data_IF_685982006091
#
_entry.id   IF_685982006091
#
_cell.length_a   1.000
_cell.length_b   1.000
_cell.length_c   1.000
_cell.angle_alpha   90.00
_cell.angle_beta   90.00
_cell.angle_gamma   90.00
#
_symmetry.space_group_name_H-M   'P 1'
#
loop_
_entity.id
_entity.type
_entity.pdbx_description
1 polymer ?
#
# COMPACT_ATOMS: atom_id res chain seq x y z
N UNK A 1 -29.03 52.61 -18.64
CA UNK A 1 -29.98 52.12 -17.90
C UNK A 1 -29.77 50.76 -17.13
N UNK A 2 -29.47 50.94 -15.82
CA UNK A 2 -28.84 49.73 -14.91
C UNK A 2 -29.90 48.64 -14.51
N UNK A 3 -29.97 47.02 -15.15
CA UNK A 3 -31.13 46.68 -14.39
C UNK A 3 -30.22 45.86 -13.45
N UNK A 4 -29.87 45.36 -12.21
CA UNK A 4 -29.64 44.70 -11.18
C UNK A 4 -30.40 43.06 -11.29
N UNK A 5 -30.16 41.98 -11.17
CA UNK A 5 -30.47 40.56 -11.08
C UNK A 5 -30.06 40.45 -9.48
N UNK A 6 -30.80 40.25 -8.66
CA UNK A 6 -30.71 39.68 -7.06
C UNK A 6 -30.44 38.60 -7.04
N UNK A 7 -28.84 38.20 -6.21
CA UNK A 7 -28.69 36.72 -5.54
C UNK A 7 -30.03 36.31 -4.37
N UNK A 8 -30.44 35.89 -4.25
CA UNK A 8 -31.39 35.22 -3.29
C UNK A 8 -30.46 34.88 -2.15
N UNK A 9 -30.91 35.07 -1.06
CA UNK A 9 -30.25 35.60 0.20
C UNK A 9 -30.49 33.50 0.63
N UNK A 10 -29.35 33.28 0.94
CA UNK A 10 -29.13 31.59 1.26
C UNK A 10 -29.97 31.76 3.48
N UNK A 11 -30.51 30.93 3.62
CA UNK A 11 -31.28 31.15 5.11
C UNK A 11 -30.16 30.86 6.17
N UNK A 12 -30.26 31.79 7.02
CA UNK A 12 -29.22 32.37 8.06
C UNK A 12 -28.91 30.94 8.46
N UNK A 13 -29.86 29.80 8.93
CA UNK A 13 -29.83 28.42 9.52
C UNK A 13 -28.62 27.43 9.05
N UNK A 14 -28.53 27.72 7.60
CA UNK A 14 -27.21 27.01 6.82
C UNK A 14 -25.94 27.86 7.36
N UNK A 15 -25.63 28.81 7.39
CA UNK A 15 -24.31 29.19 7.79
C UNK A 15 -24.32 28.70 9.57
N UNK A 16 -25.18 28.85 10.40
CA UNK A 16 -24.78 27.92 11.51
C UNK A 16 -24.58 26.87 12.01
N UNK A 17 -24.61 26.43 10.84
CA UNK A 17 -24.44 24.63 10.74
C UNK A 17 -22.91 24.76 10.08
N UNK A 18 -22.73 25.58 9.32
CA UNK A 18 -21.16 25.61 8.95
C UNK A 18 -19.98 25.95 9.77
N UNK A 19 -20.85 26.77 10.43
CA UNK A 19 -19.91 27.40 11.65
C UNK A 19 -19.94 27.04 12.83
N UNK A 20 -20.29 25.67 13.40
CA UNK A 20 -20.33 24.46 14.12
C UNK A 20 -19.58 23.88 13.94
N UNK A 21 -18.96 24.03 12.80
CA UNK A 21 -18.36 22.32 11.93
C UNK A 21 -16.64 22.80 12.05
N UNK A 22 -16.62 23.82 11.97
CA UNK A 22 -15.12 24.76 11.65
C UNK A 22 -14.87 25.29 12.44
N UNK A 23 -15.32 25.74 13.73
CA UNK A 23 -14.88 26.21 14.94
C UNK A 23 -14.13 27.47 15.23
N UNK A 24 -14.92 28.66 14.34
CA UNK A 24 -14.97 29.52 13.85
C UNK A 24 -15.48 30.28 13.21
N UNK A 25 -15.96 31.69 13.31
CA UNK A 25 -16.51 32.82 12.63
C UNK A 25 -15.67 33.01 11.26
N UNK A 26 -17.15 33.24 10.59
CA UNK A 26 -16.52 33.24 9.40
C UNK A 26 -17.28 34.42 8.43
N UNK A 27 -16.06 35.47 7.97
CA UNK A 27 -16.43 36.53 7.36
C UNK A 27 -17.25 36.42 5.84
N UNK A 28 -17.64 37.49 5.57
CA UNK A 28 -18.59 37.09 4.16
C UNK A 28 -17.60 37.03 2.44
N UNK A 29 -16.91 36.84 2.50
CA UNK A 29 -16.01 37.33 1.56
C UNK A 29 -15.11 36.04 1.29
N UNK A 30 -15.21 34.35 1.70
CA UNK A 30 -15.06 33.09 0.79
C UNK A 30 -15.96 32.11 1.04
N UNK A 31 -16.30 32.26 -0.34
CA UNK A 31 -17.18 31.00 -0.60
C UNK A 31 -17.22 31.33 -2.04
N UNK A 32 -16.47 30.63 -2.99
CA UNK A 32 -16.76 29.72 -4.55
C UNK A 32 -16.85 28.23 -4.10
N UNK A 33 -18.28 27.86 -3.89
CA UNK A 33 -18.57 26.41 -3.98
C UNK A 33 -19.50 26.11 -5.81
N UNK A 34 -18.96 25.78 -6.26
CA UNK A 34 -19.24 25.28 -7.84
C UNK A 34 -20.67 24.21 -7.91
N UNK A 35 -22.02 24.60 -7.86
CA UNK A 35 -22.74 23.36 -7.77
C UNK A 35 -23.00 23.29 -9.03
N UNK A 36 -22.63 21.67 -9.71
CA UNK A 36 -23.27 21.26 -10.91
C UNK A 36 -24.35 20.64 -10.64
N UNK A 37 -25.34 21.56 -11.17
CA UNK A 37 -27.24 21.54 -11.42
C UNK A 37 -27.38 20.18 -12.29
N UNK A 38 -27.41 19.23 -12.48
CA UNK A 38 -28.20 18.31 -13.55
C UNK A 38 -29.54 18.82 -13.46
N UNK A 39 -29.93 18.93 -14.99
CA UNK A 39 -31.43 19.21 -15.44
C UNK A 39 -32.19 18.77 -15.09
N UNK A 40 -33.62 18.67 -14.32
CA UNK A 40 -34.54 17.80 -14.40
C UNK A 40 -35.28 17.49 -15.51
N UNK A 41 -36.09 16.14 -15.32
CA UNK A 41 -36.73 15.81 -16.58
C UNK A 41 -37.97 16.93 -17.03
N UNK A 42 -38.10 17.66 -16.57
CA UNK A 42 -39.23 18.97 -16.93
C UNK A 42 -38.22 19.89 -18.17
N UNK A 43 -37.47 19.67 -17.46
CA UNK A 43 -36.52 20.91 -18.57
C UNK A 43 -36.23 20.70 -20.27
N UNK A 44 -36.31 19.04 -19.95
CA UNK A 44 -35.47 18.32 -21.21
C UNK A 44 -36.41 18.41 -22.13
N UNK A 45 -37.81 18.28 -21.56
CA UNK A 45 -38.91 18.24 -22.46
C UNK A 45 -39.19 19.44 -23.07
N UNK A 46 -38.63 20.72 -22.24
CA UNK A 46 -38.88 21.91 -23.16
C UNK A 46 -38.12 22.44 -24.39
N UNK A 47 -36.87 21.49 -24.28
CA UNK A 47 -35.66 21.40 -25.20
C UNK A 47 -36.11 21.14 -26.23
N UNK A 48 -36.73 19.93 -26.44
CA UNK A 48 -37.22 18.98 -27.63
C UNK A 48 -37.96 19.66 -28.43
N UNK A 49 -38.58 20.45 -28.16
CA UNK A 49 -39.48 21.09 -29.14
C UNK A 49 -38.93 22.84 -29.74
N UNK A 50 -37.25 23.20 -29.19
CA UNK A 50 -36.54 24.06 -29.97
C UNK A 50 -35.44 23.59 -30.70
N UNK A 51 -35.36 22.31 -30.92
CA UNK A 51 -34.66 22.06 -31.76
C UNK A 51 -32.94 22.28 -31.93
N UNK A 52 -32.28 22.83 -30.84
CA UNK A 52 -31.01 22.76 -30.13
C UNK A 52 -30.19 21.33 -29.93
N UNK A 53 -28.96 21.01 -30.66
CA UNK A 53 -28.03 20.60 -30.50
C UNK A 53 -26.85 21.33 -29.66
N UNK A 54 -26.67 20.16 -28.51
CA UNK A 54 -25.54 20.59 -28.16
C UNK A 54 -24.56 19.30 -28.38
N UNK A 55 -23.36 20.06 -28.72
CA UNK A 55 -22.19 19.09 -28.97
C UNK A 55 -21.54 19.47 -27.35
N UNK A 56 -21.18 18.08 -27.00
CA UNK A 56 -20.38 18.49 -25.49
C UNK A 56 -18.93 17.90 -26.07
N UNK A 57 -18.11 18.69 -26.41
CA UNK A 57 -16.87 18.10 -26.52
C UNK A 57 -16.28 17.78 -25.07
N UNK A 58 -16.05 16.98 -24.40
CA UNK A 58 -15.46 16.31 -23.31
C UNK A 58 -13.74 16.73 -23.54
N UNK A 59 -13.11 18.09 -23.29
CA UNK A 59 -11.87 18.24 -22.71
C UNK A 59 -11.65 18.29 -21.15
N UNK A 60 -11.48 17.28 -20.99
CA UNK A 60 -10.77 17.29 -19.39
C UNK A 60 -9.77 17.13 -18.92
N UNK A 61 -9.55 18.65 -18.32
CA UNK A 61 -8.66 19.56 -18.40
C UNK A 61 -8.58 18.71 -16.64
N UNK A 62 -7.21 17.44 -16.54
CA UNK A 62 -6.85 17.35 -15.34
C UNK A 62 -6.27 18.29 -14.86
N UNK A 63 -6.19 19.32 -13.75
CA UNK A 63 -5.74 20.15 -12.72
C UNK A 63 -4.77 19.35 -11.80
N UNK A 64 -3.72 18.93 -12.67
CA UNK A 64 -2.33 18.64 -11.66
C UNK A 64 -2.53 19.44 -10.53
N UNK A 65 -3.25 19.94 -9.38
CA UNK A 65 -2.81 20.51 -8.43
C UNK A 65 -1.51 20.00 -8.09
N UNK A 66 -0.08 20.63 -8.34
CA UNK A 66 0.96 20.54 -7.90
C UNK A 66 1.18 21.22 -6.37
N UNK A 67 0.17 20.61 -5.82
CA UNK A 67 0.41 20.53 -3.85
C UNK A 67 1.99 20.20 -3.93
N UNK A 68 2.86 21.67 -3.67
CA UNK A 68 4.09 21.75 -3.64
C UNK A 68 4.33 20.36 -1.91
N UNK A 69 5.21 19.44 -2.60
CA UNK A 69 5.00 18.35 -1.90
C UNK A 69 6.61 18.93 -0.60
N UNK A 70 6.43 19.52 0.79
CA UNK A 70 7.22 19.48 1.77
C UNK A 70 8.22 18.64 1.99
N UNK A 71 9.10 18.34 0.76
CA UNK A 71 10.07 17.60 0.98
C UNK A 71 10.90 18.11 2.10
N UNK A 72 10.99 17.35 3.55
CA UNK A 72 12.40 18.06 4.19
C UNK A 72 13.44 16.88 4.11
N UNK A 73 14.65 17.09 4.27
CA UNK A 73 15.67 16.49 4.26
C UNK A 73 15.54 16.10 5.73
N UNK A 74 15.19 15.62 6.58
CA UNK A 74 15.69 14.79 7.76
C UNK A 74 16.79 14.06 7.89
N UNK A 75 17.73 14.16 8.83
CA UNK A 75 18.73 13.62 9.08
C UNK A 75 19.53 12.41 8.18
N UNK A 76 20.73 12.50 9.26
CA UNK A 76 21.75 11.37 7.91
C UNK A 76 20.98 9.75 8.15
N UNK A 77 20.59 9.28 7.19
CA UNK A 77 20.74 7.95 6.99
C UNK A 77 21.86 7.40 7.69
N UNK A 78 22.73 6.29 7.85
CA UNK A 78 23.80 5.70 7.98
C UNK A 78 24.39 5.56 6.76
N UNK A 79 24.09 5.52 5.79
CA UNK A 79 24.37 5.48 4.63
C UNK A 79 23.14 5.48 3.25
N UNK A 80 23.74 6.49 1.74
CA UNK A 80 23.07 6.69 0.84
C UNK A 80 22.17 8.40 1.71
N UNK A 81 21.18 8.59 1.28
CA UNK A 81 20.47 9.74 1.30
C UNK A 81 18.78 9.74 1.54
N UNK A 82 18.22 10.27 2.92
CA UNK A 82 17.12 9.61 2.99
C UNK A 82 15.78 11.11 2.84
N UNK A 83 15.19 10.85 1.68
CA UNK A 83 13.94 12.19 1.71
C UNK A 83 12.74 12.31 2.41
N UNK A 84 12.16 12.40 3.02
CA UNK A 84 11.16 12.74 3.73
C UNK A 84 9.83 13.68 3.31
N UNK A 85 8.68 12.68 2.35
CA UNK A 85 7.77 13.49 2.63
C UNK A 85 6.72 13.75 3.45
N UNK A 86 6.59 14.50 4.16
CA UNK A 86 5.54 14.49 5.02
C UNK A 86 3.76 14.68 4.33
N UNK A 87 2.94 13.78 5.36
CA UNK A 87 1.55 13.99 5.32
C UNK A 87 1.22 13.97 3.59
N UNK A 88 1.78 13.03 2.89
CA UNK A 88 1.23 12.89 1.12
C UNK A 88 0.07 12.77 1.43
N UNK A 89 -0.28 13.35 0.22
CA UNK A 89 -2.01 13.61 0.06
C UNK A 89 -2.49 12.51 -0.96
N UNK A 90 -3.80 12.08 -0.60
CA UNK A 90 -4.38 11.16 -1.12
C UNK A 90 -5.69 11.07 -1.50
N UNK A 91 -6.62 11.07 -2.60
CA UNK A 91 -7.82 10.99 -3.10
C UNK A 91 -8.61 9.38 -2.42
N UNK A 92 -7.74 8.66 -2.66
CA UNK A 92 -7.96 7.33 -2.22
C UNK A 92 -7.71 6.65 -0.32
N UNK A 93 -6.59 7.30 -0.16
CA UNK A 93 -6.39 6.34 1.51
C UNK A 93 -6.43 7.91 2.23
N UNK A 94 -6.33 7.93 3.78
CA UNK A 94 -5.76 8.77 4.87
C UNK A 94 -4.16 9.38 4.30
N UNK A 95 -4.21 10.54 4.37
CA UNK A 95 -2.68 11.34 4.28
C UNK A 95 -1.60 10.38 5.44
N UNK A 96 0.10 10.15 4.49
CA UNK A 96 0.89 9.48 5.03
C UNK A 96 2.05 9.90 4.86
N UNK A 97 3.08 9.50 5.41
CA UNK A 97 4.40 9.80 5.30
C UNK A 97 5.09 8.56 4.18
N UNK A 98 6.28 9.85 3.59
CA UNK A 98 6.38 8.38 2.56
C UNK A 98 8.32 9.02 2.52
N UNK A 99 8.90 8.35 2.89
CA UNK A 99 10.55 7.67 3.11
C UNK A 99 11.36 7.16 1.38
N UNK A 100 11.75 8.39 1.29
CA UNK A 100 12.63 7.86 -0.52
C UNK A 100 14.22 7.88 -0.29
N UNK A 101 14.62 6.88 0.38
CA UNK A 101 16.11 6.58 -0.01
C UNK A 101 16.27 6.42 -1.57
N UNK A 102 17.78 7.34 -1.44
CA UNK A 102 18.29 7.38 -2.58
C UNK A 102 19.94 6.44 -2.16
N UNK A 103 20.28 5.68 -3.00
CA UNK A 103 21.69 4.90 -3.06
C UNK A 103 22.39 6.05 -3.11
N UNK A 104 24.44 5.93 -2.58
CA UNK A 104 24.88 7.11 -2.08
C UNK A 104 25.35 7.11 -3.79
N UNK A 105 25.51 6.75 -4.85
CA UNK A 105 25.76 7.13 -6.04
C UNK A 105 24.80 7.62 -6.86
N UNK A 106 23.27 7.44 -6.22
CA UNK A 106 22.35 8.63 -6.67
C UNK A 106 22.82 10.00 -7.90
N UNK A 107 22.17 9.56 -9.39
CA UNK A 107 22.14 10.78 -10.35
C UNK A 107 21.24 10.88 -10.88
N UNK A 108 21.09 11.83 -11.16
CA UNK A 108 19.81 11.71 -12.39
C UNK A 108 20.11 11.14 -14.24
N UNK A 109 21.46 11.00 -14.51
CA UNK A 109 22.06 10.53 -15.38
C UNK A 109 21.50 8.56 -15.95
N UNK A 110 21.24 7.72 -14.60
CA UNK A 110 21.18 6.42 -14.92
C UNK A 110 20.15 6.81 -13.78
N UNK A 111 19.51 5.68 -14.42
CA UNK A 111 17.53 5.15 -14.05
C UNK A 111 17.91 3.83 -13.39
N UNK A 112 17.22 3.70 -12.30
CA UNK A 112 17.04 2.93 -10.46
C UNK A 112 15.90 2.23 -10.35
N UNK A 113 16.22 0.79 -10.32
CA UNK A 113 15.16 0.31 -10.00
C UNK A 113 14.22 0.69 -8.97
N UNK A 114 12.73 0.33 -8.69
CA UNK A 114 12.37 1.06 -6.80
C UNK A 114 11.82 0.21 -6.52
N UNK A 115 11.68 0.04 -5.12
CA UNK A 115 11.02 -0.84 -4.25
C UNK A 115 10.46 -0.28 -3.33
N UNK A 116 9.54 -0.50 -3.85
CA UNK A 116 7.98 0.42 -2.79
C UNK A 116 7.99 -0.72 -1.39
N UNK A 117 8.56 -0.08 0.00
CA UNK A 117 8.18 -1.00 1.22
C UNK A 117 7.15 -0.42 2.45
N UNK A 118 6.55 -1.02 2.98
CA UNK A 118 5.39 -1.20 3.15
C UNK A 118 5.55 -0.69 4.69
N UNK A 119 5.22 -0.44 5.70
CA UNK A 119 5.63 0.17 7.07
C UNK A 119 6.89 0.91 6.63
N UNK A 120 7.13 1.84 6.28
CA UNK A 120 7.57 2.81 5.95
C UNK A 120 8.70 3.56 7.09
N UNK A 121 8.21 3.29 8.25
CA UNK A 121 8.57 4.47 9.47
C UNK A 121 9.23 3.30 10.07
N UNK A 122 9.23 2.02 9.72
CA UNK A 122 10.49 1.21 10.21
C UNK A 122 11.22 1.15 9.72
N UNK A 123 11.69 1.84 8.81
CA UNK A 123 12.81 1.01 7.65
C UNK A 123 14.34 1.62 8.10
N UNK A 124 14.49 3.23 8.68
CA UNK A 124 15.27 3.85 8.26
C UNK A 124 16.06 4.17 9.34
N UNK A 125 15.14 4.61 10.71
CA UNK A 125 15.46 4.82 12.25
C UNK A 125 14.69 4.06 13.13
N UNK A 126 15.15 3.66 14.16
CA UNK A 126 14.06 3.02 15.22
C UNK A 126 12.86 4.01 16.19
N UNK A 127 11.54 3.93 15.84
CA UNK A 127 10.60 4.64 15.51
C UNK A 127 10.35 3.98 17.98
N UNK A 128 10.48 4.53 18.64
CA UNK A 128 10.03 4.15 19.82
C UNK A 128 8.28 4.42 20.21
N UNK A 129 7.53 5.16 19.14
CA UNK A 129 6.22 5.06 19.22
C UNK A 129 5.01 4.33 18.44
N UNK A 130 6.06 2.80 17.73
CA UNK A 130 5.89 2.14 17.20
C UNK A 130 4.56 1.16 17.82
N UNK A 131 3.50 0.22 17.07
CA UNK A 131 2.49 -0.25 17.58
C UNK A 131 2.93 -1.85 18.21
N UNK A 132 3.74 -1.93 18.95
CA UNK A 132 4.23 -3.09 19.80
C UNK A 132 4.43 -4.29 18.95
N UNK A 133 4.95 -4.11 17.73
CA UNK A 133 6.00 -5.52 17.41
C UNK A 133 7.39 -5.30 17.65
N UNK A 134 8.06 -4.34 18.49
CA UNK A 134 9.54 -4.15 19.23
C UNK A 134 9.79 -3.03 18.60
N UNK A 135 10.65 -2.44 19.39
CA UNK A 135 11.33 -1.12 19.26
C UNK A 135 12.85 -1.00 18.51
N UNK A 136 12.48 -1.82 16.94
CA UNK A 136 13.65 -2.01 16.04
C UNK A 136 13.32 -1.54 14.92
N UNK A 137 14.57 -1.13 13.95
CA UNK A 137 14.59 -0.71 12.54
C UNK A 137 15.00 -1.74 11.75
N UNK A 138 14.69 -1.87 10.34
CA UNK A 138 15.35 -2.64 9.27
C UNK A 138 16.55 -2.71 9.00
N UNK A 139 17.41 -1.42 9.25
CA UNK A 139 18.50 -1.09 8.83
C UNK A 139 18.53 -1.56 7.22
N UNK A 140 17.67 -0.41 6.56
CA UNK A 140 17.45 -1.27 5.05
C UNK A 140 18.84 0.12 4.60
N UNK A 141 19.24 0.93 4.85
CA UNK A 141 19.93 1.60 4.19
C UNK A 141 21.33 0.74 4.58
N UNK A 142 21.56 0.55 5.42
CA UNK A 142 22.98 -0.32 5.84
C UNK A 142 22.75 -1.18 4.77
N UNK A 143 21.89 -2.11 4.82
CA UNK A 143 21.77 -3.61 4.46
C UNK A 143 22.24 -3.32 2.61
N UNK A 144 21.25 -2.43 2.60
CA UNK A 144 21.01 -1.84 0.84
C UNK A 144 22.81 -0.92 0.18
N UNK A 145 23.08 -0.29 1.26
CA UNK A 145 24.44 0.24 0.76
C UNK A 145 25.63 -0.89 1.28
N UNK A 146 25.61 -1.80 1.87
CA UNK A 146 26.50 -2.87 2.28
C UNK A 146 26.15 -4.18 0.78
N UNK A 147 25.18 -4.03 0.06
CA UNK A 147 25.21 -4.80 -1.12
C UNK A 147 24.83 -4.56 -2.05
N UNK A 148 25.21 -3.10 -2.18
CA UNK A 148 25.93 -2.27 -3.73
C UNK A 148 27.16 -1.93 -3.56
N UNK A 149 27.40 -2.01 -2.42
CA UNK A 149 29.04 -1.30 -2.70
C UNK A 149 30.00 -3.09 -2.86
N UNK A 150 29.06 -4.35 -2.37
CA UNK A 150 29.69 -5.02 -2.60
C UNK A 150 29.52 -5.97 -4.31
N UNK A 151 28.32 -5.02 -4.74
CA UNK A 151 28.12 -5.69 -6.15
C UNK A 151 27.12 -6.77 -6.17
N UNK A 152 26.61 -7.04 -5.18
CA UNK A 152 25.44 -8.00 -5.11
C UNK A 152 24.20 -7.72 -5.53
N UNK A 153 23.85 -6.29 -5.03
CA UNK A 153 22.54 -5.93 -6.05
C UNK A 153 23.10 -4.71 -6.98
N UNK A 154 22.05 -4.66 -7.42
CA UNK A 154 22.28 -3.15 -8.76
C UNK A 154 21.69 -2.06 -7.57
N UNK A 155 22.03 -0.92 -7.66
CA UNK A 155 21.79 0.23 -7.53
C UNK A 155 20.30 0.70 -7.46
N UNK A 156 19.91 0.69 -5.78
CA UNK A 156 18.05 0.91 -6.15
C UNK A 156 17.52 2.06 -5.43
N UNK A 157 16.38 2.61 -5.96
CA UNK A 157 15.42 3.45 -5.25
C UNK A 157 14.56 2.85 -3.89
N UNK A 158 14.91 3.10 -2.51
CA UNK A 158 13.70 2.78 -1.74
C UNK A 158 12.96 3.63 -1.63
N UNK A 159 11.50 2.92 -1.47
CA UNK A 159 10.05 4.08 -1.56
C UNK A 159 9.62 3.24 -0.19
N UNK A 160 9.54 3.65 0.97
CA UNK A 160 9.06 3.01 2.03
C UNK A 160 7.46 4.04 2.35
N UNK A 161 6.70 3.69 2.06
CA UNK A 161 5.21 3.97 2.43
C UNK A 161 4.59 3.80 3.98
N UNK A 162 4.62 4.39 5.37
CA UNK A 162 4.12 4.50 6.26
C UNK A 162 2.76 4.34 6.55
N UNK A 163 2.48 3.14 7.27
CA UNK A 163 0.85 2.93 7.75
C UNK A 163 0.16 4.04 8.12
N UNK A 164 -1.17 3.54 8.65
CA UNK A 164 -2.01 4.52 8.93
C UNK A 164 -2.74 3.89 10.23
N UNK A 165 -3.27 4.44 10.42
CA UNK A 165 -4.65 3.45 11.88
C UNK A 165 -5.49 2.81 11.17
N UNK A 166 -5.50 2.09 10.03
CA UNK A 166 -6.45 1.71 9.31
C UNK A 166 -5.39 0.39 8.49
N UNK A 167 -3.87 0.21 8.99
CA UNK A 167 -3.28 -0.53 8.66
C UNK A 167 -4.04 -2.06 8.23
N UNK A 168 -4.44 -2.82 9.22
CA UNK A 168 -5.18 -3.88 8.64
C UNK A 168 -6.20 -3.69 7.44
N UNK A 169 -7.11 -2.99 7.84
CA UNK A 169 -7.81 -2.60 6.75
C UNK A 169 -7.24 -2.11 5.12
N UNK A 170 -6.00 -1.61 5.24
CA UNK A 170 -5.29 -1.58 3.82
C UNK A 170 -4.34 -2.28 3.46
N UNK A 171 -3.76 -3.48 4.29
CA UNK A 171 -2.99 -4.65 3.96
C UNK A 171 -3.72 -5.70 3.55
N UNK A 172 -4.87 -6.27 4.11
CA UNK A 172 -5.36 -7.46 4.28
C UNK A 172 -6.55 -7.41 2.66
N UNK A 173 -6.05 -8.44 2.06
CA UNK A 173 -6.63 -8.84 1.04
C UNK A 173 -8.10 -8.50 0.64
N UNK A 174 -8.14 -7.26 0.07
CA UNK A 174 -9.63 -7.55 -0.25
C UNK A 174 -11.14 -8.36 -0.67
N UNK A 175 -10.43 -8.85 -1.51
CA UNK A 175 -11.04 -10.16 -2.53
C UNK A 175 -11.23 -11.03 -2.07
N UNK A 176 -9.90 -11.74 -0.91
CA UNK A 176 -9.95 -12.76 -0.06
C UNK A 176 -11.12 -12.55 1.21
N UNK A 177 -10.94 -11.59 1.32
CA UNK A 177 -12.70 -11.39 2.64
C UNK A 177 -13.94 -11.11 1.48
N UNK A 178 -13.89 -11.02 0.25
CA UNK A 178 -15.33 -11.37 -0.31
C UNK A 178 -15.87 -12.33 -0.45
N UNK A 179 -14.85 -12.91 -0.57
CA UNK A 179 -15.16 -14.64 -0.68
C UNK A 179 -15.77 -15.36 0.40
N UNK A 180 -15.25 -14.93 1.65
CA UNK A 180 -16.16 -15.50 3.19
C UNK A 180 -17.05 -15.83 3.16
N UNK A 181 -17.66 -16.56 3.17
CA UNK A 181 -19.59 -16.53 3.74
C UNK A 181 -19.60 -16.01 5.04
N UNK A 182 -20.53 -15.33 5.02
CA UNK A 182 -21.51 -14.87 6.25
C UNK A 182 -21.42 -15.41 7.48
N UNK A 183 -21.35 -16.39 7.47
CA UNK A 183 -21.07 -17.22 8.59
C UNK A 183 -19.41 -16.89 9.25
N UNK A 184 -18.70 -16.97 8.05
CA UNK A 184 -17.26 -17.03 8.27
C UNK A 184 -16.79 -15.76 8.89
N UNK A 185 -17.56 -14.52 8.13
CA UNK A 185 -17.33 -13.31 8.86
C UNK A 185 -17.87 -13.00 9.87
N UNK A 186 -18.76 -13.27 10.02
CA UNK A 186 -19.68 -13.26 11.91
C UNK A 186 -18.25 -14.30 12.76
N UNK A 187 -18.20 -15.18 12.54
CA UNK A 187 -17.39 -15.50 13.26
C UNK A 187 -16.46 -15.05 13.80
N UNK A 188 -15.21 -14.48 12.47
CA UNK A 188 -14.17 -13.95 12.41
C UNK A 188 -14.22 -12.59 13.46
N UNK A 189 -15.81 -12.02 13.52
CA UNK A 189 -16.07 -10.53 14.11
C UNK A 189 -16.19 -10.68 15.33
N UNK A 190 -17.25 -11.91 15.98
CA UNK A 190 -17.53 -12.24 17.40
C UNK A 190 -16.24 -12.45 17.83
N UNK A 191 -15.33 -13.40 17.41
CA UNK A 191 -14.21 -13.60 17.65
C UNK A 191 -12.78 -12.27 17.71
N UNK A 192 -13.47 -11.53 17.07
CA UNK A 192 -12.09 -10.01 17.00
C UNK A 192 -13.06 -9.64 17.78
N UNK A 193 -13.96 -9.27 18.26
CA UNK A 193 -14.70 -8.70 19.85
C UNK A 193 -14.22 -9.22 21.14
N UNK A 194 -14.33 -11.00 21.07
CA UNK A 194 -14.21 -11.49 22.38
C UNK A 194 -12.68 -11.46 22.92
N UNK A 195 -11.95 -11.06 21.99
CA UNK A 195 -10.09 -10.28 22.17
C UNK A 195 -10.16 -9.24 21.90
N UNK A 196 -11.08 -8.16 22.10
CA UNK A 196 -10.70 -6.97 21.55
C UNK A 196 -9.78 -6.42 20.65
N UNK A 197 -9.87 -7.07 19.68
CA UNK A 197 -8.73 -6.46 18.42
C UNK A 197 -9.82 -5.66 17.62
N UNK A 198 -9.78 -5.01 17.47
CA UNK A 198 -10.29 -4.03 16.23
C UNK A 198 -10.23 -4.89 14.76
N UNK A 199 -9.72 -5.70 14.69
CA UNK A 199 -9.55 -6.43 13.07
C UNK A 199 -11.08 -6.59 12.87
N UNK A 200 -11.19 -6.34 10.95
CA UNK A 200 -11.75 -6.28 10.67
C UNK A 200 -13.69 -5.22 10.62
N UNK A 201 -13.28 -4.32 11.75
CA UNK A 201 -14.14 -3.62 12.39
C UNK A 201 -14.30 -2.77 11.03
N UNK A 202 -13.23 -2.40 9.92
CA UNK A 202 -13.53 -1.17 9.00
C UNK A 202 -13.55 -2.61 7.88
N UNK A 203 -14.65 -1.52 6.66
CA UNK A 203 -14.45 -2.11 5.38
C UNK A 203 -12.97 -2.69 5.24
N UNK A 204 -12.62 -3.84 3.82
CA UNK A 204 -11.52 -4.20 3.10
C UNK A 204 -11.48 -2.70 2.39
N UNK A 205 -10.11 -1.98 2.80
CA UNK A 205 -9.40 -0.71 1.93
C UNK A 205 -8.08 -1.18 1.02
N UNK A 206 -7.65 -2.59 0.88
CA UNK A 206 -6.71 -3.00 0.18
C UNK A 206 -6.50 -2.65 -1.16
N UNK A 207 -8.02 -2.59 -1.95
CA UNK A 207 -7.72 -1.94 -3.57
C UNK A 207 -7.76 -0.56 -3.28
N UNK A 208 -8.37 0.13 -2.27
CA UNK A 208 -7.89 1.51 -2.32
C UNK A 208 -6.44 1.86 -2.73
N UNK A 209 -5.55 1.16 -1.03
CA UNK A 209 -4.22 1.71 -0.68
C UNK A 209 -3.11 1.47 -1.90
N UNK A 210 -3.55 0.07 -3.17
CA UNK A 210 -3.23 -0.52 -3.82
C UNK A 210 -3.18 0.61 -5.16
N UNK A 211 -4.34 1.35 -5.25
CA UNK A 211 -5.09 2.73 -6.51
C UNK A 211 -4.18 3.70 -6.11
N UNK A 212 -3.53 4.29 -3.94
CA UNK A 212 -3.02 5.44 -4.06
C UNK A 212 -1.67 5.18 -4.58
N UNK A 213 -1.37 3.83 -4.08
CA UNK A 213 0.29 3.59 -4.61
C UNK A 213 0.45 4.30 -5.98
N UNK A 214 -0.50 3.56 -7.27
CA UNK A 214 -0.55 3.35 -8.76
C UNK A 214 -0.99 4.38 -9.36
N UNK A 215 -1.77 5.27 -9.01
CA UNK A 215 -2.20 6.49 -9.61
C UNK A 215 -1.41 7.47 -8.56
N UNK A 216 -1.00 8.15 -7.78
CA UNK A 216 -0.82 9.01 -7.18
C UNK A 216 0.82 9.01 -6.67
N UNK A 217 1.17 7.98 -6.16
CA UNK A 217 2.48 7.69 -5.50
C UNK A 217 3.90 7.35 -6.45
N UNK A 218 3.32 6.40 -7.46
CA UNK A 218 4.44 6.03 -8.41
C UNK A 218 4.50 7.27 -9.66
N UNK A 219 3.35 7.83 -10.09
CA UNK A 219 3.78 9.12 -10.84
C UNK A 219 4.34 9.90 -9.79
N UNK A 220 4.59 10.55 -8.95
CA UNK A 220 5.04 11.44 -8.25
C UNK A 220 6.37 11.07 -7.78
N UNK A 221 6.96 9.50 -7.64
CA UNK A 221 8.39 9.04 -7.92
C UNK A 221 8.87 9.40 -9.16
N UNK A 222 7.93 8.90 -9.90
CA UNK A 222 8.78 8.96 -11.55
C UNK A 222 8.33 10.30 -11.98
N UNK A 223 8.30 11.19 -11.16
CA UNK A 223 8.31 12.79 -11.71
C UNK A 223 9.39 13.45 -11.41
N UNK A 224 9.92 12.74 -10.19
CA UNK A 224 11.22 13.78 -9.50
C UNK A 224 12.60 12.86 -9.14
N UNK A 225 12.04 11.76 -9.68
CA UNK A 225 13.40 10.75 -9.36
C UNK A 225 13.84 10.09 -10.60
N UNK A 226 14.69 9.69 -11.20
CA UNK A 226 15.09 8.79 -12.07
C UNK A 226 14.91 7.59 -11.85
N UNK A 227 14.34 6.89 -12.39
CA UNK A 227 13.45 5.38 -12.20
C UNK A 227 13.19 4.76 -13.17
N UNK A 228 13.72 3.64 -13.33
CA UNK A 228 14.18 2.44 -14.41
C UNK A 228 12.27 1.97 -14.43
N UNK A 229 11.59 2.03 -15.45
CA UNK A 229 10.19 1.49 -15.73
C UNK A 229 10.12 0.08 -15.90
N UNK A 230 9.21 -0.43 -16.06
CA UNK A 230 8.74 -1.27 -16.59
C UNK A 230 8.67 -2.36 -15.23
N UNK A 231 8.00 -3.91 -15.72
CA UNK A 231 7.71 -5.13 -14.60
C UNK A 231 9.50 -5.50 -13.62
N UNK A 232 10.59 -5.70 -14.21
CA UNK A 232 11.83 -5.84 -13.86
C UNK A 232 12.31 -5.09 -12.76
N UNK A 233 11.84 -3.65 -13.00
CA UNK A 233 12.49 -2.69 -11.93
C UNK A 233 11.07 -2.11 -10.74
N UNK A 234 10.07 -2.97 -11.16
CA UNK A 234 9.00 -2.20 -9.72
C UNK A 234 8.48 -3.04 -9.15
N UNK A 235 8.81 -3.22 -7.33
CA UNK A 235 8.57 -4.10 -6.64
C UNK A 235 7.58 -3.93 -5.40
N UNK A 236 7.05 -4.48 -5.21
CA UNK A 236 6.43 -4.48 -3.47
C UNK A 236 7.21 -5.42 -2.76
N UNK A 237 7.38 -5.06 -1.29
CA UNK A 237 8.40 -5.34 -0.07
C UNK A 237 7.25 -5.23 1.01
N UNK A 238 7.08 -6.36 2.00
CA UNK A 238 6.90 -6.11 3.29
C UNK A 238 6.99 -7.42 4.17
N UNK A 239 6.93 -6.78 5.36
CA UNK A 239 6.50 -7.95 6.90
C UNK A 239 5.08 -8.69 6.87
N UNK A 240 4.88 -9.54 7.48
CA UNK A 240 3.68 -10.06 8.19
C UNK A 240 2.53 -9.59 7.05
N UNK A 241 1.26 -8.10 7.68
CA UNK A 241 0.79 -8.16 6.46
C UNK A 241 1.25 -7.05 5.04
N UNK A 242 2.24 -6.65 5.56
CA UNK A 242 2.97 -5.85 4.46
C UNK A 242 3.66 -6.88 3.49
N UNK A 243 3.74 -8.37 3.62
CA UNK A 243 3.92 -9.22 2.65
C UNK A 243 2.74 -9.89 2.06
N UNK A 244 1.70 -9.61 2.46
CA UNK A 244 -0.12 -10.02 2.29
C UNK A 244 -0.11 -9.12 1.25
N UNK A 245 -0.08 -7.89 1.42
CA UNK A 245 -0.65 -6.90 0.68
C UNK A 245 0.40 -6.16 -0.32
N UNK A 246 1.86 -6.82 -0.43
CA UNK A 246 2.84 -7.40 -1.52
C UNK A 246 2.50 -8.23 -2.60
N UNK A 247 2.04 -9.43 -1.90
CA UNK A 247 1.59 -10.38 -3.07
C UNK A 247 0.19 -10.11 -3.45
N UNK A 248 -0.56 -9.16 -2.88
CA UNK A 248 -2.05 -9.10 -3.51
C UNK A 248 -2.07 -8.29 -4.91
N UNK A 249 -0.65 -6.90 -4.35
CA UNK A 249 -0.56 -5.54 -5.17
C UNK A 249 0.00 -6.58 -6.51
N UNK A 250 0.86 -7.72 -6.74
CA UNK A 250 1.41 -8.12 -7.54
C UNK A 250 0.20 -8.84 -8.42
N UNK A 251 -0.89 -9.78 -7.47
CA UNK A 251 -1.90 -10.98 -8.22
C UNK A 251 -2.47 -9.74 -8.59
N UNK A 252 -3.04 -8.58 -8.26
CA UNK A 252 -3.86 -7.81 -8.67
C UNK A 252 -3.63 -6.87 -10.11
N UNK A 253 -2.43 -6.64 -10.01
CA UNK A 253 -1.87 -5.71 -11.15
C UNK A 253 -0.30 -6.53 -11.17
N UNK A 254 -0.53 -7.11 -12.03
CA UNK A 254 0.91 -8.06 -12.59
C UNK A 254 1.40 -7.23 -13.79
N UNK A 255 0.83 -6.72 -14.35
CA UNK A 255 1.50 -5.44 -15.67
C UNK A 255 1.91 -4.37 -15.21
N UNK A 256 1.94 -4.56 -13.39
CA UNK A 256 2.53 -2.74 -12.63
C UNK A 256 3.37 -3.61 -11.91
N UNK A 257 3.37 -4.87 -11.77
CA UNK A 257 5.03 -5.07 -10.32
C UNK A 257 5.02 -6.39 -10.99
N UNK A 258 6.35 -6.35 -11.10
CA UNK A 258 7.35 -7.39 -11.13
C UNK A 258 7.48 -8.40 -10.48
N UNK A 259 7.79 -7.27 -9.17
CA UNK A 259 8.01 -8.76 -8.18
C UNK A 259 7.55 -8.31 -6.38
N UNK A 260 7.27 -9.70 -5.94
CA UNK A 260 6.89 -9.20 -4.39
C UNK A 260 7.68 -10.10 -3.82
N UNK A 261 7.87 -9.29 -2.38
CA UNK A 261 8.89 -9.72 -1.52
C UNK A 261 7.97 -9.74 -0.08
N UNK A 262 7.77 -10.78 0.43
CA UNK A 262 6.83 -11.38 1.38
C UNK A 262 7.55 -11.73 2.50
N UNK A 263 8.11 -10.56 3.13
CA UNK A 263 8.86 -11.28 4.86
C UNK A 263 7.79 -12.11 5.49
N UNK A 264 8.15 -13.15 6.51
CA UNK A 264 7.21 -13.65 7.54
C UNK A 264 5.37 -13.29 7.09
N UNK A 265 5.07 -13.15 6.01
CA UNK A 265 3.92 -13.37 5.65
C UNK A 265 2.61 -13.90 6.59
N UNK A 266 1.62 -13.02 6.81
CA UNK A 266 0.53 -13.23 7.83
C UNK A 266 -0.61 -13.80 7.34
N UNK A 267 -0.09 -15.30 6.64
CA UNK A 267 -1.49 -16.43 6.51
C UNK A 267 -2.30 -16.63 7.36
N UNK A 268 -1.96 -16.78 8.93
CA UNK A 268 -3.29 -16.66 9.09
C UNK A 268 -4.56 -15.55 9.35
N UNK A 269 -4.08 -14.59 8.79
CA UNK A 269 -5.02 -13.37 8.89
C UNK A 269 -5.10 -12.65 9.96
N UNK A 270 -4.42 -13.01 10.99
CA UNK A 270 -5.20 -12.50 12.83
C UNK A 270 -3.28 -11.72 12.87
N UNK A 271 -4.07 -11.25 14.09
CA UNK A 271 -2.55 -10.74 15.07
C UNK A 271 -2.67 -12.12 16.38
N UNK A 272 -1.06 -11.31 16.94
CA UNK A 272 -0.92 -12.20 18.34
C UNK A 272 -1.62 -11.83 19.12
N UNK A 273 -2.70 -10.94 19.29
CA UNK A 273 -3.86 -11.22 20.65
C UNK A 273 -4.96 -11.52 19.99
N UNK A 274 -4.88 -12.23 18.95
CA UNK A 274 -5.79 -13.74 18.66
C UNK A 274 -5.17 -14.72 18.67
N UNK A 275 -4.87 -14.98 19.88
CA UNK A 275 -4.66 -16.43 20.50
C UNK A 275 -5.74 -17.40 20.06
N UNK A 276 -6.31 -17.74 18.81
CA UNK A 276 -6.90 -18.34 18.35
C UNK A 276 -6.64 -19.43 17.55
N UNK A 277 -7.28 -20.39 17.95
CA UNK A 277 -7.76 -22.03 17.91
C UNK A 277 -6.63 -22.67 16.85
N UNK A 278 -7.15 -23.91 17.66
CA UNK A 278 -6.52 -25.00 16.24
C UNK A 278 -6.82 -24.47 15.18
N UNK A 279 -5.68 -24.83 14.50
CA UNK A 279 -5.52 -24.32 13.33
C UNK A 279 -6.58 -25.15 12.50
N UNK A 280 -7.41 -26.15 12.44
CA UNK A 280 -8.40 -26.41 12.07
C UNK A 280 -9.32 -25.54 11.40
N UNK A 281 -9.92 -24.86 12.01
CA UNK A 281 -10.89 -24.14 12.15
C UNK A 281 -10.45 -22.39 11.33
N UNK A 282 -9.47 -22.20 11.08
CA UNK A 282 -9.46 -21.00 10.57
C UNK A 282 -10.09 -20.27 9.09
N UNK A 283 -10.81 -19.65 8.77
CA UNK A 283 -11.80 -19.75 7.40
C UNK A 283 -10.41 -18.89 6.34
N UNK A 284 -9.49 -17.98 6.76
CA UNK A 284 -8.54 -17.08 6.32
C UNK A 284 -7.46 -18.17 5.10
N UNK A 285 -6.56 -18.53 6.13
CA UNK A 285 -5.67 -19.66 4.74
C UNK A 285 -6.42 -20.36 4.01
N UNK A 286 -7.05 -20.91 3.79
CA UNK A 286 -7.95 -21.45 2.67
C UNK A 286 -8.87 -20.49 2.00
N UNK A 287 -8.93 -19.42 2.25
CA UNK A 287 -9.82 -18.25 1.40
C UNK A 287 -8.49 -17.61 0.14
N UNK A 288 -7.33 -17.52 0.72
CA UNK A 288 -5.95 -17.37 0.41
C UNK A 288 -5.81 -17.84 -0.87
N UNK A 289 -5.55 -19.27 -0.20
CA UNK A 289 -4.95 -20.35 -1.20
C UNK A 289 -6.12 -20.08 -2.75
N UNK A 290 -7.13 -20.52 -2.11
CA UNK A 290 -8.52 -20.32 -3.69
C UNK A 290 -8.15 -19.17 -3.89
N UNK A 291 -7.93 -18.06 -3.72
CA UNK A 291 -7.38 -17.05 -4.45
C UNK A 291 -6.18 -16.95 -5.40
N UNK A 292 -5.21 -17.33 -4.33
CA UNK A 292 -4.04 -17.54 -5.64
C UNK A 292 -3.87 -18.53 -6.03
N UNK A 293 -4.75 -19.82 -6.54
CA UNK A 293 -4.97 -20.88 -7.12
C UNK A 293 -5.74 -19.58 -8.49
N UNK A 294 -6.58 -19.14 -8.22
CA UNK A 294 -7.19 -18.83 -9.23
C UNK A 294 -6.79 -17.43 -9.98
N UNK A 295 -6.02 -16.75 -9.23
CA UNK A 295 -5.14 -15.25 -9.70
C UNK A 295 -3.82 -15.02 -9.42
N UNK A 296 -3.09 -15.98 -8.87
CA UNK A 296 -1.61 -15.79 -8.71
C UNK A 296 -1.16 -16.09 -10.84
N UNK A 297 -0.26 -14.94 -11.31
CA UNK A 297 -0.01 -15.24 -12.49
C UNK A 297 1.17 -16.47 -12.69
N UNK A 298 1.15 -17.11 -13.74
CA UNK A 298 1.94 -18.26 -14.12
C UNK A 298 3.52 -17.21 -14.14
N UNK A 299 4.19 -18.63 -14.27
CA UNK A 299 5.95 -18.27 -14.10
C UNK A 299 6.49 -17.52 -15.08
N UNK A 300 7.76 -16.98 -15.06
CA UNK A 300 8.08 -16.12 -16.44
C UNK A 300 8.10 -14.98 -16.78
N UNK A 301 7.67 -14.36 -15.75
CA UNK A 301 7.23 -12.62 -15.61
C UNK A 301 7.57 -12.39 -14.21
N UNK A 302 7.62 -12.50 -13.39
CA UNK A 302 7.47 -12.34 -12.25
C UNK A 302 8.52 -12.96 -11.15
N UNK A 303 9.02 -12.17 -10.02
CA UNK A 303 10.04 -12.48 -9.38
C UNK A 303 9.13 -12.74 -7.87
N UNK A 304 9.29 -13.78 -7.00
CA UNK A 304 8.41 -13.68 -5.66
C UNK A 304 9.38 -13.78 -4.96
N UNK A 305 9.54 -13.61 -3.60
CA UNK A 305 9.88 -13.86 -2.83
C UNK A 305 9.26 -14.22 -1.31
N UNK A 306 9.54 -15.21 -0.58
CA UNK A 306 9.04 -15.38 0.93
C UNK A 306 10.03 -15.78 1.59
N UNK A 307 9.87 -15.24 2.96
CA UNK A 307 10.79 -16.30 4.17
C UNK A 307 9.70 -16.31 5.34
N UNK A 308 10.34 -16.99 6.55
CA UNK A 308 9.27 -17.48 7.66
C UNK A 308 10.44 -17.65 9.00
N UNK A 309 10.21 -17.54 9.92
CA UNK A 309 10.88 -17.58 11.11
C UNK A 309 9.96 -19.02 11.83
N UNK A 310 10.15 -20.05 13.19
CA UNK A 310 9.92 -21.26 13.44
C UNK A 310 9.36 -20.60 14.85
N UNK A 311 9.54 -19.67 15.27
CA UNK A 311 9.51 -19.21 17.04
C UNK A 311 8.48 -18.43 16.94
N UNK A 312 7.98 -18.36 17.70
CA UNK A 312 6.54 -17.21 18.45
C UNK A 312 5.38 -17.28 17.41
N UNK A 313 4.95 -16.29 16.67
CA UNK A 313 3.71 -16.60 15.63
C UNK A 313 4.29 -16.88 14.50
N UNK A 314 5.60 -16.97 14.45
CA UNK A 314 5.72 -17.78 12.84
C UNK A 314 5.86 -19.00 13.11
N UNK A 315 5.77 -19.75 14.33
CA UNK A 315 6.12 -21.01 14.24
C UNK A 315 4.55 -21.75 14.15
N UNK A 316 3.29 -21.04 13.44
CA UNK A 316 2.17 -21.24 12.68
C UNK A 316 2.54 -21.59 11.41
N UNK A 317 3.94 -20.49 10.55
CA UNK A 317 3.75 -20.59 9.25
C UNK A 317 4.24 -21.68 8.35
N UNK A 318 5.23 -22.56 8.96
CA UNK A 318 5.21 -23.76 8.17
C UNK A 318 4.56 -24.04 7.41
N UNK A 319 3.42 -24.82 7.91
CA UNK A 319 2.24 -25.65 6.95
C UNK A 319 1.51 -24.78 6.24
N UNK A 320 1.70 -23.81 6.85
CA UNK A 320 0.88 -22.52 5.98
C UNK A 320 1.53 -21.84 4.91
N UNK A 321 2.42 -22.10 4.62
CA UNK A 321 3.51 -21.76 3.34
C UNK A 321 3.52 -22.67 2.54
N UNK A 322 3.71 -24.08 2.91
CA UNK A 322 3.97 -25.13 2.49
C UNK A 322 3.18 -25.53 1.20
N UNK A 323 1.97 -24.82 1.90
CA UNK A 323 0.76 -24.88 0.94
C UNK A 323 0.57 -23.83 0.07
N UNK A 324 1.12 -22.45 0.03
CA UNK A 324 1.47 -21.56 -0.63
C UNK A 324 2.36 -21.86 -1.85
N UNK A 325 3.67 -22.94 -1.32
CA UNK A 325 4.79 -23.34 -2.10
C UNK A 325 4.18 -24.33 -2.90
N UNK A 326 3.52 -24.85 -2.68
CA UNK A 326 1.98 -26.06 -3.68
C UNK A 326 2.13 -25.11 -4.86
N UNK A 327 1.23 -24.26 -4.52
CA UNK A 327 0.41 -23.19 -5.38
C UNK A 327 1.54 -22.69 -6.47
N UNK A 328 2.41 -22.15 -6.22
CA UNK A 328 3.79 -22.13 -6.43
C UNK A 328 4.19 -22.76 -7.54
N UNK A 329 4.72 -23.83 -7.58
CA UNK A 329 4.44 -24.91 -8.46
C UNK A 329 3.79 -25.01 -9.50
N UNK A 330 2.69 -25.22 -8.71
CA UNK A 330 1.72 -25.53 -10.11
C UNK A 330 1.14 -24.56 -11.05
N UNK A 331 2.02 -23.28 -10.35
CA UNK A 331 2.23 -22.47 -11.30
C UNK A 331 3.39 -22.14 -12.63
N UNK A 332 4.23 -23.01 -11.55
CA UNK A 332 5.17 -23.39 -12.63
C UNK A 332 6.19 -22.21 -12.19
N UNK A 333 6.28 -22.02 -11.03
CA UNK A 333 7.61 -21.05 -10.62
C UNK A 333 8.78 -22.11 -10.10
N UNK A 334 9.68 -21.33 -10.20
CA UNK A 334 11.13 -22.79 -9.96
C UNK A 334 11.90 -21.57 -9.07
N UNK A 335 13.12 -22.02 -8.82
CA UNK A 335 14.16 -21.52 -8.27
C UNK A 335 14.69 -20.04 -8.82
N UNK A 336 14.39 -19.61 -10.09
CA UNK A 336 14.94 -18.73 -10.95
C UNK A 336 13.96 -17.32 -10.61
N UNK A 337 12.78 -17.63 -10.14
CA UNK A 337 11.49 -17.02 -10.42
C UNK A 337 10.99 -17.02 -8.94
N UNK A 338 11.45 -17.85 -8.04
CA UNK A 338 10.31 -17.90 -6.70
C UNK A 338 11.48 -18.36 -5.70
N UNK A 339 11.41 -18.14 -4.40
CA UNK A 339 12.28 -18.34 -3.43
C UNK A 339 10.99 -18.56 -1.94
N UNK A 340 11.44 -19.58 -1.31
CA UNK A 340 10.91 -19.46 0.14
C UNK A 340 11.83 -19.68 0.88
N UNK A 341 12.83 -18.86 2.12
CA UNK A 341 13.55 -19.26 2.95
C UNK A 341 12.71 -19.32 4.50
N UNK A 342 13.43 -20.56 5.13
CA UNK A 342 13.11 -20.61 6.34
C UNK A 342 14.10 -20.94 7.26
N UNK A 343 13.47 -19.71 8.48
CA UNK A 343 14.65 -18.95 9.13
C UNK A 343 14.59 -20.03 10.19
N UNK A 344 15.40 -20.95 11.04
CA UNK A 344 15.18 -21.57 11.59
C UNK A 344 15.23 -21.13 13.14
N UNK A 345 14.76 -21.14 13.80
CA UNK A 345 14.94 -20.83 15.28
C UNK A 345 14.31 -18.94 15.33
N UNK A 346 13.76 -18.14 13.91
CA UNK A 346 13.91 -16.58 14.26
C UNK A 346 12.05 -16.84 14.91
N UNK A 347 11.93 -15.48 15.28
CA UNK A 347 10.63 -15.09 15.87
C UNK A 347 9.95 -13.75 14.79
N UNK A 348 8.59 -13.58 14.75
CA UNK A 348 7.81 -12.29 14.59
C UNK A 348 8.46 -11.45 14.80
N UNK A 349 9.44 -10.88 14.09
CA UNK A 349 10.18 -9.28 15.03
C UNK A 349 10.56 -8.33 13.86
N UNK A 350 10.82 -7.61 13.99
CA UNK A 350 11.43 -6.25 13.19
C UNK A 350 13.09 -7.20 13.08
N UNK A 351 13.46 -7.15 14.78
CA UNK A 351 14.90 -8.03 14.42
C UNK A 351 15.39 -8.92 13.85
N UNK A 352 14.76 -10.05 13.34
CA UNK A 352 14.43 -11.13 12.64
C UNK A 352 14.70 -10.75 11.49
N UNK A 353 13.56 -10.06 10.97
CA UNK A 353 13.49 -9.24 9.71
C UNK A 353 14.54 -8.53 9.06
N UNK A 354 15.21 -7.94 10.11
CA UNK A 354 16.43 -7.21 9.65
C UNK A 354 17.65 -8.06 9.41
N UNK A 355 17.79 -9.28 10.40
CA UNK A 355 18.99 -10.29 10.71
C UNK A 355 19.08 -11.18 9.03
N UNK A 356 17.74 -11.12 8.23
CA UNK A 356 17.30 -11.85 7.18
C UNK A 356 17.19 -10.88 6.26
N UNK A 357 16.98 -9.63 6.23
CA UNK A 357 17.05 -8.70 5.04
C UNK A 357 17.21 -8.72 3.79
N UNK A 358 18.74 -9.29 4.11
CA UNK A 358 20.11 -9.14 2.56
C UNK A 358 19.42 -10.21 1.86
N UNK A 359 18.75 -11.59 1.99
CA UNK A 359 18.39 -12.45 1.50
C UNK A 359 17.45 -12.39 -0.01
N UNK A 360 16.27 -11.51 0.61
CA UNK A 360 14.81 -10.91 -0.10
C UNK A 360 15.64 -9.90 -1.60
N UNK A 361 16.08 -8.73 -0.87
CA UNK A 361 17.18 -7.88 -1.77
C UNK A 361 18.22 -8.10 -2.67
N UNK A 362 19.43 -9.65 -2.30
CA UNK A 362 19.74 -10.72 -3.50
C UNK A 362 18.66 -11.06 -4.19
N UNK A 363 17.80 -11.85 -3.76
CA UNK A 363 17.08 -12.28 -4.65
C UNK A 363 16.41 -11.49 -5.52
N UNK A 364 16.02 -10.36 -5.26
CA UNK A 364 15.16 -10.05 -6.44
C UNK A 364 15.87 -8.81 -7.29
N UNK A 365 17.01 -8.38 -6.72
CA UNK A 365 17.67 -7.28 -7.12
C UNK A 365 19.56 -7.36 -7.84
N UNK A 366 19.54 -8.78 -7.67
CA UNK A 366 21.01 -9.23 -8.37
C UNK A 366 20.83 -8.91 -9.90
N UNK A 367 21.98 -8.28 -9.91
CA UNK A 367 22.56 -7.87 -11.41
C UNK A 367 22.61 -9.65 -12.77
N UNK A 368 21.19 -9.02 -12.91
CA UNK A 368 20.93 -10.02 -14.34
C UNK A 368 22.10 -10.57 -14.91
N UNK A 369 22.86 -11.35 -15.62
CA UNK A 369 23.99 -11.87 -16.99
C UNK A 369 23.08 -11.16 -18.30
#
# INVERSE_FOLDING_TARGET
MQTYWSVEAIPARILDYIAAAVGGKLTPMQISIGFVIRPTNVEKRACERMNIRYWVASIGLVMFVAGSIQSREIGSVSAGRLIVHKDFPSDFVAPRDVFVWLPEEYTRDTTYPVVYVHDGQSLFYADSSNDGFANGEWELDETASALIASGKVVPFIAVGIANSPFRHSEYFPAKVTQRLTSLQKDFLISRAMDHQVATFSDPPKADAYLKFIIKELMPAIEGHYSVATGLENTVLMGASMGGLISLYGLVEYPETFGGAVCISSNWPGITHRLPLLEANNNPIPPAIYRYLQAHLPRAGQHTIYFDFGTQGLDALYPPLQKEVDGIMRNKGYTANDWMTFRDQGAEHSEAAWQARLHRPLQFILSPRE
#
